data_IF_984512399243
#
_entry.id   IF_984512399243
#
_cell.length_a   1.000
_cell.length_b   1.000
_cell.length_c   1.000
_cell.angle_alpha   90.00
_cell.angle_beta   90.00
_cell.angle_gamma   90.00
#
_symmetry.space_group_name_H-M   'P 1'
#
loop_
_entity.id
_entity.type
_entity.pdbx_description
1 polymer ?
#
# COMPACT_ATOMS: atom_id res chain seq x y z
N UNK A 1 -14.64 36.62 -12.13
CA UNK A 1 -14.52 36.09 -13.48
C UNK A 1 -13.33 36.42 -13.91
N UNK A 2 -12.22 35.51 -13.51
CA UNK A 2 -12.41 34.19 -14.48
C UNK A 2 -12.21 32.87 -13.58
N UNK A 3 -12.92 31.93 -13.95
CA UNK A 3 -12.83 30.53 -13.07
C UNK A 3 -12.79 29.53 -14.20
N UNK A 4 -12.18 30.05 -15.37
CA UNK A 4 -11.59 28.67 -16.87
C UNK A 4 -10.60 28.51 -17.02
N UNK A 5 -9.70 28.09 -16.36
CA UNK A 5 -8.47 27.61 -16.82
C UNK A 5 -8.18 26.01 -15.71
N UNK A 6 -9.44 25.59 -15.30
CA UNK A 6 -9.12 24.10 -14.45
C UNK A 6 -9.82 23.06 -15.23
N UNK A 7 -10.46 23.69 -16.26
CA UNK A 7 -11.71 22.55 -16.93
C UNK A 7 -11.09 22.02 -18.37
N UNK A 8 -10.17 22.55 -18.51
CA UNK A 8 -9.22 22.20 -19.90
C UNK A 8 -8.42 20.98 -19.83
N UNK A 9 -7.70 20.63 -18.49
CA UNK A 9 -6.55 19.59 -18.39
C UNK A 9 -6.79 18.55 -18.15
N UNK A 10 -7.76 18.24 -18.31
CA UNK A 10 -8.58 16.23 -18.15
C UNK A 10 -9.40 15.68 -18.93
N UNK A 11 -9.53 16.71 -20.11
CA UNK A 11 -10.59 15.77 -21.21
C UNK A 11 -10.62 16.44 -22.35
N UNK A 12 -9.73 17.24 -22.51
CA UNK A 12 -9.20 17.63 -24.03
C UNK A 12 -7.55 17.74 -24.29
N UNK A 13 -6.84 16.57 -24.13
CA UNK A 13 -5.70 16.21 -25.05
C UNK A 13 -6.09 14.40 -25.36
N UNK A 14 -7.05 14.03 -26.18
CA UNK A 14 -6.52 13.48 -26.99
C UNK A 14 -5.80 13.36 -28.24
N UNK A 15 -4.70 13.12 -27.76
CA UNK A 15 -3.55 12.83 -28.63
C UNK A 15 -3.06 11.22 -27.38
N UNK A 16 -3.60 10.48 -27.72
CA UNK A 16 -2.60 9.09 -27.52
C UNK A 16 -1.08 9.15 -27.27
N UNK A 17 0.07 10.10 -26.88
CA UNK A 17 1.01 9.81 -27.00
C UNK A 17 1.28 8.71 -26.80
N UNK A 18 1.45 7.45 -27.48
CA UNK A 18 2.40 6.53 -28.01
C UNK A 18 3.37 6.83 -27.26
N UNK A 19 4.01 6.71 -26.35
CA UNK A 19 5.31 6.43 -25.94
C UNK A 19 6.04 5.19 -26.20
N UNK A 20 6.80 4.90 -27.63
CA UNK A 20 6.63 4.19 -28.45
C UNK A 20 6.38 4.06 -30.01
N UNK A 21 7.01 5.17 -30.57
CA UNK A 21 7.38 5.10 -32.15
C UNK A 21 7.45 3.26 -32.10
N UNK A 22 6.39 2.69 -31.97
CA UNK A 22 6.09 0.93 -32.94
C UNK A 22 6.25 1.66 -34.46
N UNK A 23 6.75 1.24 -34.74
CA UNK A 23 7.07 1.18 -36.43
C UNK A 23 5.78 0.35 -36.75
N UNK A 24 4.53 1.07 -37.20
CA UNK A 24 3.86 0.65 -37.44
C UNK A 24 4.02 -0.15 -38.52
N UNK A 25 4.55 0.15 -39.42
CA UNK A 25 5.46 -0.22 -40.51
C UNK A 25 6.21 -1.82 -40.62
N UNK A 26 6.34 -1.96 -39.31
CA UNK A 26 6.99 -3.39 -39.03
C UNK A 26 5.99 -4.02 -38.09
N UNK A 27 5.02 -4.21 -38.68
CA UNK A 27 3.85 -5.63 -38.13
C UNK A 27 4.75 -7.33 -38.80
N UNK A 28 5.61 -7.47 -39.11
CA UNK A 28 6.04 -8.60 -39.58
C UNK A 28 4.89 -9.40 -38.71
N UNK A 29 4.96 -10.53 -39.75
CA UNK A 29 3.75 -12.05 -39.26
C UNK A 29 4.18 -12.27 -37.92
N UNK A 30 3.94 -11.96 -36.77
CA UNK A 30 4.18 -12.45 -35.78
C UNK A 30 2.55 -13.34 -35.65
N UNK A 31 2.63 -14.39 -35.25
CA UNK A 31 1.57 -15.21 -34.75
C UNK A 31 0.83 -15.36 -33.59
N UNK A 32 -0.03 -15.43 -33.26
CA UNK A 32 -0.95 -15.55 -31.84
C UNK A 32 0.22 -16.11 -30.98
N UNK A 33 1.03 -16.84 -31.44
CA UNK A 33 1.73 -18.09 -30.30
C UNK A 33 2.94 -16.94 -30.43
N UNK A 34 3.52 -16.39 -31.31
CA UNK A 34 4.84 -15.35 -31.00
C UNK A 34 4.35 -14.23 -29.83
N UNK A 35 3.36 -13.42 -30.11
CA UNK A 35 2.94 -12.92 -29.01
C UNK A 35 2.52 -13.43 -27.51
N UNK A 36 2.46 -14.68 -27.51
CA UNK A 36 1.82 -15.59 -26.08
C UNK A 36 3.69 -15.54 -25.20
N UNK A 37 4.40 -16.53 -27.10
CA UNK A 37 5.47 -16.86 -26.37
C UNK A 37 6.55 -15.32 -25.89
N UNK A 38 6.27 -14.06 -26.18
CA UNK A 38 6.86 -12.77 -26.01
C UNK A 38 6.18 -12.37 -24.33
N UNK A 39 5.16 -12.61 -24.18
CA UNK A 39 4.81 -12.51 -22.91
C UNK A 39 5.25 -13.35 -22.28
N UNK A 40 5.39 -15.07 -22.39
CA UNK A 40 6.32 -15.17 -21.13
C UNK A 40 7.53 -15.52 -20.91
N UNK A 41 8.24 -14.65 -22.42
CA UNK A 41 9.41 -14.38 -22.70
C UNK A 41 9.90 -13.07 -21.27
N UNK A 42 9.15 -11.81 -21.38
CA UNK A 42 9.18 -10.68 -21.02
C UNK A 42 8.59 -10.93 -19.06
N UNK A 43 7.87 -11.63 -18.88
CA UNK A 43 8.00 -12.24 -17.46
C UNK A 43 9.28 -13.08 -16.87
N UNK A 44 10.08 -13.96 -17.67
CA UNK A 44 11.45 -14.26 -17.00
C UNK A 44 12.12 -13.63 -17.07
N UNK A 45 12.30 -12.32 -18.10
CA UNK A 45 12.77 -11.44 -17.60
C UNK A 45 12.80 -10.32 -16.50
N UNK A 46 11.61 -10.34 -16.20
CA UNK A 46 11.46 -9.46 -15.18
C UNK A 46 11.84 -9.71 -13.73
N UNK A 47 11.17 -10.83 -13.57
CA UNK A 47 11.97 -11.87 -12.49
C UNK A 47 13.28 -11.76 -12.81
N UNK A 48 14.25 -12.03 -13.71
CA UNK A 48 15.60 -12.31 -13.55
C UNK A 48 16.26 -10.89 -13.21
N UNK A 49 15.25 -9.91 -13.89
CA UNK A 49 15.89 -8.31 -13.36
C UNK A 49 15.43 -8.07 -11.84
N UNK A 50 14.37 -8.22 -11.15
CA UNK A 50 14.19 -7.70 -9.82
C UNK A 50 15.33 -9.59 -8.96
N UNK A 51 15.80 -10.34 -9.00
CA UNK A 51 16.90 -11.08 -8.72
C UNK A 51 17.96 -10.46 -8.71
N UNK A 52 18.43 -9.48 -9.41
CA UNK A 52 19.63 -8.20 -9.15
C UNK A 52 19.16 -6.82 -8.81
N UNK A 53 17.69 -6.62 -8.56
CA UNK A 53 17.33 -5.39 -8.10
C UNK A 53 17.28 -4.71 -6.64
N UNK A 54 17.50 -4.18 -6.18
CA UNK A 54 16.87 -3.75 -4.71
C UNK A 54 15.95 -3.23 -4.66
N UNK A 55 14.56 -3.95 -4.08
CA UNK A 55 13.01 -3.61 -4.29
C UNK A 55 12.94 -1.92 -2.78
N UNK A 56 12.48 -1.29 -3.13
CA UNK A 56 12.44 -0.45 -2.01
C UNK A 56 11.33 0.31 -2.20
N UNK A 57 10.38 -0.04 -3.17
CA UNK A 57 8.86 0.33 -3.10
C UNK A 57 8.28 -0.06 -2.11
N UNK A 58 7.76 1.31 -0.98
CA UNK A 58 7.05 1.22 0.23
C UNK A 58 5.82 0.24 0.24
N UNK A 59 4.85 0.12 -1.35
CA UNK A 59 3.99 -0.44 -0.85
C UNK A 59 4.12 -2.31 -1.93
N UNK A 60 5.17 -2.49 -2.14
CA UNK A 60 5.72 -4.01 -2.41
C UNK A 60 6.15 -4.54 -1.13
N UNK A 61 5.90 -6.30 -1.71
CA UNK A 61 6.29 -7.01 -0.78
C UNK A 61 6.61 -8.59 -1.62
N UNK A 62 7.25 -9.77 -0.98
CA UNK A 62 7.47 -10.45 -1.45
C UNK A 62 6.86 -11.84 -0.73
N UNK A 63 5.60 -12.70 -1.35
CA UNK A 63 4.77 -13.52 -0.58
C UNK A 63 6.08 -14.80 -0.51
N UNK A 64 5.85 -15.52 0.08
CA UNK A 64 6.34 -17.32 0.60
C UNK A 64 5.77 -18.48 -1.09
N UNK A 65 6.93 -19.28 -1.28
CA UNK A 65 6.31 -19.91 -1.95
C UNK A 65 4.96 -20.49 -1.95
N UNK A 66 4.68 -21.10 -0.45
CA UNK A 66 3.22 -21.39 -0.43
C UNK A 66 2.12 -20.55 -0.43
N UNK A 67 2.06 -19.28 -0.20
CA UNK A 67 1.66 -18.25 -0.37
C UNK A 67 1.08 -18.12 -2.78
N UNK A 68 2.43 -18.48 -2.86
CA UNK A 68 2.14 -18.51 -4.31
C UNK A 68 1.72 -19.70 -4.92
N UNK A 69 1.97 -20.91 -4.14
CA UNK A 69 1.74 -22.19 -4.69
C UNK A 69 -0.37 -21.96 -4.30
N UNK A 70 -0.56 -21.68 -3.42
CA UNK A 70 -2.08 -21.47 -3.23
C UNK A 70 -2.70 -20.17 -4.07
N UNK A 71 -2.10 -19.64 -4.66
CA UNK A 71 -2.93 -18.61 -5.45
C UNK A 71 -2.92 -19.17 -6.98
N UNK A 72 -1.74 -20.58 -7.45
CA UNK A 72 -2.14 -21.15 -8.57
C UNK A 72 -2.88 -22.12 -8.59
N UNK A 73 -2.98 -23.04 -7.31
CA UNK A 73 -4.33 -23.78 -7.41
C UNK A 73 -5.57 -23.58 -7.90
N UNK A 74 -6.05 -24.39 -7.88
CA UNK A 74 -7.77 -24.78 -9.02
C UNK A 74 -8.45 -24.01 -8.03
N UNK A 75 -8.36 -23.08 -6.77
CA UNK A 75 -9.46 -22.46 -6.31
C UNK A 75 -9.41 -21.28 -7.04
N UNK A 76 -8.61 -21.20 -8.19
CA UNK A 76 -8.78 -19.45 -9.01
C UNK A 76 -9.88 -20.04 -10.27
N UNK A 77 -9.98 -20.96 -9.89
CA UNK A 77 -11.11 -21.61 -11.01
C UNK A 77 -12.76 -22.13 -10.85
N UNK A 78 -12.45 -21.51 -9.16
CA UNK A 78 -13.76 -21.77 -8.75
C UNK A 78 -14.97 -20.76 -8.69
N UNK A 79 -16.26 -20.75 -7.66
CA UNK A 79 -16.97 -19.92 -8.04
C UNK A 79 -17.68 -19.89 -6.02
N UNK A 80 -17.78 -19.19 -5.21
CA UNK A 80 -18.12 -19.09 -3.74
C UNK A 80 -18.80 -17.55 -3.25
N UNK A 81 -20.17 -17.81 -4.34
CA UNK A 81 -20.80 -16.41 -3.81
C UNK A 81 -21.59 -16.94 -1.93
N UNK A 82 -21.74 -15.70 -1.42
CA UNK A 82 -22.38 -15.34 -0.36
C UNK A 82 -21.07 -16.00 0.95
N UNK A 83 -21.92 -16.25 1.99
CA UNK A 83 -21.16 -16.64 3.16
C UNK A 83 -20.68 -18.06 3.16
N UNK A 84 -19.52 -18.65 3.97
CA UNK A 84 -20.00 -19.77 4.22
C UNK A 84 -21.05 -20.30 4.96
N UNK A 85 -21.12 -21.67 4.56
CA UNK A 85 -22.68 -22.51 5.01
C UNK A 85 -23.68 -21.30 4.33
N UNK A 86 -23.67 -20.67 3.62
CA UNK A 86 -24.96 -19.73 2.95
C UNK A 86 -24.98 -19.47 1.63
N UNK A 87 -24.14 -20.82 0.87
CA UNK A 87 -23.98 -20.22 -0.51
C UNK A 87 -24.71 -19.86 -1.19
N UNK A 88 -24.59 -19.83 -2.60
CA UNK A 88 -25.83 -19.27 -3.64
C UNK A 88 -25.39 -20.94 -4.72
N UNK A 89 -24.32 -21.26 -5.01
CA UNK A 89 -23.85 -22.06 -5.73
C UNK A 89 -23.55 -23.22 -4.77
N UNK A 90 -23.60 -24.89 -5.09
CA UNK A 90 -22.54 -26.04 -4.86
C UNK A 90 -21.46 -26.51 -5.06
N UNK A 91 -20.61 -27.02 -4.20
CA UNK A 91 -19.39 -27.36 -4.38
C UNK A 91 -18.47 -26.58 -3.76
N UNK A 92 -19.25 -25.44 -2.70
CA UNK A 92 -17.79 -24.65 -1.81
C UNK A 92 -17.69 -25.52 -0.50
N UNK A 93 -17.78 -27.02 -0.33
CA UNK A 93 -17.26 -27.54 1.16
C UNK A 93 -15.87 -27.21 1.84
N UNK A 94 -15.16 -27.58 0.36
CA UNK A 94 -13.24 -26.76 1.44
C UNK A 94 -12.95 -25.26 1.33
N UNK A 95 -14.20 -24.82 -0.12
CA UNK A 95 -13.63 -23.48 0.20
C UNK A 95 -14.27 -22.89 1.57
N UNK A 96 -15.38 -23.06 1.95
CA UNK A 96 -16.43 -22.71 3.13
C UNK A 96 -15.16 -22.86 4.75
N UNK A 97 -14.60 -24.59 4.57
CA UNK A 97 -13.43 -24.33 5.38
C UNK A 97 -12.04 -23.56 5.26
N UNK A 98 -11.69 -23.02 4.47
CA UNK A 98 -10.84 -22.77 3.85
C UNK A 98 -11.00 -21.08 4.23
N UNK A 99 -12.11 -21.11 3.68
CA UNK A 99 -12.70 -19.34 4.02
C UNK A 99 -13.01 -18.99 5.78
N UNK A 100 -13.51 -19.83 6.42
CA UNK A 100 -12.85 -19.65 8.00
C UNK A 100 -12.22 -19.85 8.45
N UNK A 101 -11.18 -20.72 8.39
CA UNK A 101 -9.96 -20.68 8.96
C UNK A 101 -9.07 -19.41 8.61
N UNK A 102 -9.77 -19.03 7.34
CA UNK A 102 -8.20 -17.32 6.84
C UNK A 102 -9.19 -16.35 7.78
N UNK A 103 -10.92 -16.57 8.27
CA UNK A 103 -11.38 -15.48 8.87
C UNK A 103 -11.16 -15.74 10.29
N UNK A 104 -10.43 -17.04 10.78
CA UNK A 104 -10.24 -17.42 12.07
C UNK A 104 -9.10 -17.08 12.52
N UNK A 105 -8.25 -17.04 11.12
CA UNK A 105 -6.52 -16.65 11.78
C UNK A 105 -6.35 -14.87 11.19
N UNK A 106 -7.17 -14.07 10.84
CA UNK A 106 -6.76 -13.19 10.64
C UNK A 106 -7.66 -12.23 11.89
N UNK A 107 -9.09 -13.07 12.51
CA UNK A 107 -8.97 -12.22 13.53
C UNK A 107 -8.25 -12.64 15.06
N UNK A 108 -7.45 -13.95 15.36
CA UNK A 108 -6.64 -14.10 16.15
C UNK A 108 -5.41 -12.92 15.76
N UNK A 109 -4.97 -12.90 14.43
CA UNK A 109 -3.64 -11.96 14.46
C UNK A 109 -3.92 -10.61 14.59
N UNK A 110 -4.62 -10.25 14.42
CA UNK A 110 -5.62 -8.75 14.91
C UNK A 110 -5.97 -8.35 16.01
N UNK A 111 -6.19 -9.54 16.98
CA UNK A 111 -7.64 -9.41 17.59
C UNK A 111 -8.57 -8.58 17.59
N UNK A 112 -9.61 -8.78 16.55
CA UNK A 112 -10.61 -8.50 15.92
C UNK A 112 -11.83 -9.62 15.94
N UNK A 113 -13.08 -9.28 16.45
CA UNK A 113 -14.21 -9.73 16.72
C UNK A 113 -14.71 -10.71 15.56
N UNK A 114 -14.08 -9.71 13.86
CA UNK A 114 -14.82 -9.41 13.16
C UNK A 114 -13.85 -9.65 11.56
N UNK A 115 -13.85 -10.54 10.64
CA UNK A 115 -12.86 -9.94 10.10
C UNK A 115 -13.54 -11.03 8.64
N UNK A 116 -13.69 -9.70 7.38
CA UNK A 116 -14.09 -9.87 5.92
C UNK A 116 -12.73 -9.96 5.14
N UNK A 117 -12.89 -11.25 4.68
CA UNK A 117 -11.52 -11.70 4.07
C UNK A 117 -11.91 -11.48 2.32
N UNK A 118 -12.60 -11.51 2.11
CA UNK A 118 -13.59 -11.56 0.63
C UNK A 118 -13.52 -10.25 -0.15
N UNK A 119 -12.72 -9.11 0.42
CA UNK A 119 -12.35 -8.13 -0.30
C UNK A 119 -11.27 -8.13 -1.50
N UNK A 120 -11.23 -7.91 -2.78
CA UNK A 120 -9.94 -7.81 -3.38
C UNK A 120 -9.07 -7.14 -4.17
N UNK A 121 -9.68 -6.02 -3.14
CA UNK A 121 -8.17 -5.24 -3.32
C UNK A 121 -8.28 -4.00 -2.00
N UNK A 122 -7.34 -3.63 -0.99
CA UNK A 122 -7.59 -2.24 -0.22
C UNK A 122 -8.58 -1.40 -0.52
N UNK A 123 -8.64 -1.38 -2.14
CA UNK A 123 -9.88 -0.16 -2.11
C UNK A 123 -11.77 -0.65 -1.90
N UNK A 124 -11.35 -1.87 -2.90
CA UNK A 124 -12.67 -2.67 -2.39
C UNK A 124 -12.74 -2.87 -1.03
N UNK A 125 -11.96 -2.62 0.13
CA UNK A 125 -12.22 -2.61 1.27
C UNK A 125 -12.83 -1.54 2.24
N UNK A 126 -12.26 -0.44 1.28
CA UNK A 126 -12.52 0.99 1.67
C UNK A 126 -13.95 1.37 1.27
N UNK A 127 -14.26 0.74 0.25
CA UNK A 127 -15.76 1.22 -0.43
C UNK A 127 -16.64 0.13 0.76
N UNK A 128 -16.30 -0.82 0.94
CA UNK A 128 -16.86 -1.47 1.97
C UNK A 128 -17.62 -0.88 2.89
N UNK A 129 -16.89 0.08 3.54
CA UNK A 129 -16.80 1.04 4.58
C UNK A 129 -17.55 1.90 4.03
N UNK A 130 -17.35 2.49 3.07
CA UNK A 130 -18.15 3.51 2.74
C UNK A 130 -19.62 3.28 2.61
N UNK A 131 -20.38 1.90 1.60
CA UNK A 131 -21.28 1.69 1.44
C UNK A 131 -22.13 1.28 2.78
N UNK A 132 -21.42 0.69 3.84
CA UNK A 132 -21.70 0.10 4.74
C UNK A 132 -22.24 1.55 5.86
N UNK A 133 -21.33 2.22 5.69
CA UNK A 133 -21.50 3.37 6.95
C UNK A 133 -21.90 4.95 6.45
N UNK A 134 -21.90 5.00 5.14
CA UNK A 134 -22.41 6.32 4.64
C UNK A 134 -23.34 6.39 3.22
N UNK A 135 -23.76 7.59 2.83
CA UNK A 135 -24.44 7.42 1.67
C UNK A 135 -23.89 8.27 0.44
N UNK A 136 -23.65 8.76 -1.03
CA UNK A 136 -23.82 9.31 -1.62
C UNK A 136 -23.96 10.78 -0.95
N UNK A 137 -23.42 11.63 -1.01
CA UNK A 137 -23.62 13.32 -0.39
C UNK A 137 -22.54 13.29 0.89
N UNK A 138 -22.85 11.98 1.40
CA UNK A 138 -22.60 12.59 3.02
C UNK A 138 -21.09 12.92 3.11
N UNK A 139 -20.22 13.73 3.98
CA UNK A 139 -19.14 14.14 4.52
C UNK A 139 -17.90 12.89 4.83
N UNK A 140 -16.82 13.04 4.52
CA UNK A 140 -16.16 12.03 5.24
C UNK A 140 -14.89 13.26 5.25
N UNK A 141 -14.34 13.05 6.44
CA UNK A 141 -13.01 13.55 6.96
C UNK A 141 -11.68 12.65 6.96
N UNK A 142 -10.63 12.92 5.75
CA UNK A 142 -9.42 11.94 5.83
C UNK A 142 -8.26 12.80 5.68
N UNK A 143 -6.94 11.76 5.97
CA UNK A 143 -5.72 12.84 5.25
C UNK A 143 -5.56 13.26 3.82
N UNK A 144 -5.41 14.49 3.58
CA UNK A 144 -5.01 14.64 1.94
C UNK A 144 -3.63 13.92 1.20
N UNK A 145 -3.75 13.90 -0.32
CA UNK A 145 -2.54 12.98 -0.82
C UNK A 145 -1.29 13.69 -0.45
N UNK A 146 -1.05 15.31 -0.26
CA UNK A 146 -0.03 15.89 0.03
C UNK A 146 0.18 16.02 1.18
N UNK A 147 -0.67 15.57 2.32
CA UNK A 147 -0.31 14.79 3.68
C UNK A 147 -0.28 13.52 3.79
N UNK A 148 0.04 12.76 2.88
CA UNK A 148 0.37 11.20 2.73
C UNK A 148 -1.37 10.65 2.78
N UNK A 149 -2.37 10.94 2.39
CA UNK A 149 -3.35 10.02 2.20
C UNK A 149 -3.21 9.34 1.42
N UNK A 150 -4.25 8.32 1.28
CA UNK A 150 -4.39 7.83 -0.23
C UNK A 150 -5.74 7.78 -1.34
N UNK A 151 -5.52 7.81 -2.52
CA UNK A 151 -6.12 8.17 -3.46
C UNK A 151 -7.78 7.87 -3.52
N UNK A 152 -7.82 6.33 -2.61
CA UNK A 152 -9.13 6.24 -2.60
C UNK A 152 -9.94 7.17 -1.08
N UNK A 153 -9.38 7.85 -0.75
CA UNK A 153 -9.62 8.86 0.44
C UNK A 153 -9.97 9.68 -0.58
N UNK A 154 -9.48 10.36 -1.76
CA UNK A 154 -9.73 11.76 -2.23
C UNK A 154 -10.97 12.10 -3.00
N UNK A 155 -11.08 13.32 -3.11
CA UNK A 155 -12.09 13.99 -3.80
C UNK A 155 -12.62 13.61 -5.00
N UNK A 156 -13.34 14.44 -5.80
CA UNK A 156 -14.09 13.53 -6.99
C UNK A 156 -12.95 14.38 -7.99
N UNK A 157 -12.60 15.49 -7.79
CA UNK A 157 -11.85 16.39 -9.08
C UNK A 157 -10.32 15.91 -9.12
N UNK A 158 -9.87 14.99 -7.96
CA UNK A 158 -9.09 13.81 -8.09
C UNK A 158 -8.83 12.30 -8.71
N UNK A 159 -10.17 12.18 -9.26
CA UNK A 159 -10.60 10.80 -9.69
C UNK A 159 -10.33 10.19 -7.95
N UNK A 160 -10.42 10.09 -6.76
CA UNK A 160 -10.07 9.40 -5.78
C UNK A 160 -11.84 9.00 -5.30
N UNK A 161 -11.78 7.80 -4.74
CA UNK A 161 -12.53 6.35 -4.75
C UNK A 161 -13.33 7.03 -4.38
N UNK A 162 -13.48 7.44 -2.92
CA UNK A 162 -14.68 7.99 -2.28
C UNK A 162 -15.85 8.59 -2.54
N UNK A 163 -15.12 10.21 -3.20
CA UNK A 163 -15.65 11.57 -3.94
C UNK A 163 -16.04 10.60 -5.34
N UNK A 164 -15.35 10.32 -6.12
CA UNK A 164 -15.84 9.87 -7.63
C UNK A 164 -16.65 8.74 -7.47
N UNK A 165 -15.79 7.38 -6.93
CA UNK A 165 -17.00 6.37 -7.33
C UNK A 165 -18.04 5.84 -6.23
N UNK A 166 -18.13 6.53 -5.19
CA UNK A 166 -18.83 6.45 -3.79
C UNK A 166 -19.35 7.73 -3.64
N UNK A 167 -19.55 8.87 -4.45
CA UNK A 167 -20.04 10.08 -4.47
C UNK A 167 -20.12 10.59 -2.70
N UNK A 168 -18.94 10.18 -2.21
CA UNK A 168 -18.89 11.52 -0.73
C UNK A 168 -18.45 12.88 -0.95
N UNK A 169 -18.37 13.69 -0.22
CA UNK A 169 -17.80 15.20 0.30
C UNK A 169 -16.70 15.21 0.95
N UNK A 170 -15.55 14.93 0.53
CA UNK A 170 -14.48 14.94 1.17
C UNK A 170 -13.91 15.97 1.57
N UNK A 171 -13.23 16.03 3.43
CA UNK A 171 -12.44 16.89 3.59
C UNK A 171 -11.35 16.80 4.68
N UNK A 172 -10.79 17.41 4.57
CA UNK A 172 -9.30 16.88 5.03
C UNK A 172 -8.95 17.21 6.43
N UNK A 173 -8.33 16.21 7.37
CA UNK A 173 -7.53 16.41 8.45
C UNK A 173 -6.71 17.53 8.47
N UNK A 174 -6.61 18.02 9.83
CA UNK A 174 -5.48 19.24 10.10
C UNK A 174 -4.24 18.61 9.59
N UNK A 175 -3.54 19.19 9.19
CA UNK A 175 -1.28 18.72 9.15
C UNK A 175 -0.71 19.75 9.50
N UNK A 176 -0.02 18.75 10.99
CA UNK A 176 1.67 19.42 10.81
C UNK A 176 2.77 18.59 9.74
N UNK A 177 3.16 19.25 8.77
CA UNK A 177 4.14 19.19 7.99
C UNK A 177 5.76 19.09 8.76
N UNK A 178 5.51 19.81 10.14
CA UNK A 178 6.67 19.45 10.96
C UNK A 178 6.94 18.33 11.85
N UNK A 179 5.69 17.89 12.40
CA UNK A 179 5.50 16.67 12.82
C UNK A 179 4.75 15.12 12.20
N UNK A 180 4.97 15.65 10.59
CA UNK A 180 4.28 14.63 9.89
C UNK A 180 3.36 14.23 10.15
N UNK A 181 2.16 14.96 10.44
CA UNK A 181 1.27 14.10 11.10
C UNK A 181 -0.11 14.64 11.47
N UNK A 182 -1.28 14.28 11.32
CA UNK A 182 -2.77 15.21 11.88
C UNK A 182 -2.22 15.84 13.03
N UNK A 183 -2.69 16.87 12.82
CA UNK A 183 -2.96 18.17 13.95
C UNK A 183 -4.35 18.13 14.77
N UNK A 184 -3.73 17.96 16.04
CA UNK A 184 -5.33 16.88 16.77
C UNK A 184 -6.60 18.36 17.31
N UNK A 185 -5.73 19.75 17.66
CA UNK A 185 -6.07 20.83 17.79
C UNK A 185 -6.85 21.17 17.13
N UNK A 186 -5.96 21.49 15.99
CA UNK A 186 -6.42 22.01 14.67
C UNK A 186 -7.54 21.34 13.80
N UNK A 187 -7.68 19.98 13.81
CA UNK A 187 -8.79 18.80 13.21
C UNK A 187 -9.95 19.00 14.36
N UNK A 188 -9.98 19.26 15.94
CA UNK A 188 -11.10 19.50 16.67
C UNK A 188 -11.49 20.99 16.07
N UNK A 189 -10.82 22.03 16.13
CA UNK A 189 -11.42 23.17 15.62
C UNK A 189 -12.23 23.08 14.31
N UNK A 190 -11.76 22.48 13.40
CA UNK A 190 -11.92 21.91 12.03
C UNK A 190 -13.83 21.31 11.89
N UNK A 191 -13.72 20.27 12.91
CA UNK A 191 -15.06 19.99 13.13
C UNK A 191 -16.24 20.17 13.53
N UNK A 192 -15.48 20.93 14.64
CA UNK A 192 -16.60 21.67 15.09
C UNK A 192 -17.31 23.19 13.99
N UNK A 193 -16.24 23.82 13.32
CA UNK A 193 -16.78 24.73 12.39
C UNK A 193 -17.31 23.90 10.92
N UNK A 194 -17.54 22.49 10.89
CA UNK A 194 -18.39 22.03 9.54
C UNK A 194 -19.60 21.65 10.49
N UNK A 195 -19.39 21.39 11.66
CA UNK A 195 -20.54 21.42 12.37
C UNK A 195 -21.73 22.32 12.03
N UNK A 196 -21.06 23.55 12.41
CA UNK A 196 -21.77 25.09 12.38
C UNK A 196 -22.10 24.97 10.58
N UNK A 197 -21.69 24.98 9.82
CA UNK A 197 -21.94 24.45 8.34
C UNK A 197 -22.79 23.44 8.30
N UNK A 198 -23.78 22.88 8.84
CA UNK A 198 -24.29 21.49 8.37
C UNK A 198 -23.22 20.98 7.24
N UNK A 199 -22.70 20.42 7.56
CA UNK A 199 -21.37 19.43 7.04
C UNK A 199 -20.63 18.58 8.18
N UNK A 200 -20.93 18.20 8.72
CA UNK A 200 -20.87 17.18 9.72
C UNK A 200 -19.96 16.31 9.38
N UNK A 201 -19.03 15.43 9.55
CA UNK A 201 -18.68 14.43 8.57
C UNK A 201 -19.22 13.01 9.39
N UNK A 202 -19.65 12.13 8.36
CA UNK A 202 -20.23 10.93 9.12
C UNK A 202 -19.23 9.51 9.26
N UNK A 203 -17.87 9.84 8.41
CA UNK A 203 -16.55 9.25 8.53
C UNK A 203 -15.91 9.83 8.85
N UNK A 204 -15.00 9.44 9.77
CA UNK A 204 -13.43 9.83 10.22
C UNK A 204 -12.12 8.59 9.57
N UNK A 205 -11.90 8.84 8.34
CA UNK A 205 -11.28 8.14 7.58
C UNK A 205 -9.59 8.24 8.33
N UNK A 206 -8.96 7.50 8.84
CA UNK A 206 -7.44 7.62 9.26
C UNK A 206 -6.51 6.71 8.45
N UNK A 207 -5.18 6.87 8.17
CA UNK A 207 -4.46 6.15 7.55
C UNK A 207 -3.97 6.73 5.82
N UNK A 208 -2.98 6.47 5.22
CA UNK A 208 -2.57 7.49 4.51
C UNK A 208 -1.23 6.34 3.74
N UNK A 209 -0.84 6.38 2.46
CA UNK A 209 0.01 5.86 1.89
C UNK A 209 1.48 6.38 2.27
N UNK A 210 1.65 7.55 2.52
CA UNK A 210 2.73 8.15 3.59
C UNK A 210 2.67 7.90 4.84
N UNK A 211 3.24 7.29 5.12
CA UNK A 211 2.82 6.78 6.75
C UNK A 211 3.96 6.69 7.76
N UNK A 212 4.80 7.73 8.16
CA UNK A 212 5.89 7.97 9.01
C UNK A 212 5.57 7.47 10.61
N UNK A 213 4.39 7.98 11.07
CA UNK A 213 4.57 7.64 12.25
C UNK A 213 2.70 7.35 13.02
N UNK A 214 2.70 6.90 13.91
CA UNK A 214 1.41 6.75 14.20
C UNK A 214 0.48 7.86 14.12
N UNK A 215 -0.78 7.63 13.75
CA UNK A 215 -1.58 8.56 13.76
C UNK A 215 -2.60 8.95 15.15
N UNK A 216 -2.82 10.10 15.79
CA UNK A 216 -3.24 10.36 17.40
C UNK A 216 -5.01 9.85 17.18
N UNK A 217 -5.17 8.45 17.06
CA UNK A 217 -6.10 8.17 16.89
C UNK A 217 -6.73 8.36 18.50
N UNK A 218 -6.16 8.07 19.40
CA UNK A 218 -6.67 7.85 20.89
C UNK A 218 -6.66 9.08 20.96
N UNK A 219 -6.30 10.15 20.67
CA UNK A 219 -6.53 12.00 21.00
C UNK A 219 -7.35 12.15 20.17
N UNK A 220 -8.27 11.68 19.24
CA UNK A 220 -8.98 12.11 18.64
C UNK A 220 -10.40 11.35 18.89
N UNK A 221 -10.20 9.88 19.03
CA UNK A 221 -11.87 9.27 19.76
C UNK A 221 -12.97 9.66 20.05
N UNK A 222 -12.89 9.94 21.24
CA UNK A 222 -13.72 10.43 21.66
C UNK A 222 -14.52 11.48 21.38
N UNK A 223 -13.67 12.32 20.73
CA UNK A 223 -14.37 13.57 20.37
C UNK A 223 -14.62 13.47 18.97
N UNK A 224 -14.26 12.70 17.99
CA UNK A 224 -14.91 12.59 16.75
C UNK A 224 -16.18 11.46 17.11
N UNK A 225 -16.54 10.34 18.27
CA UNK A 225 -17.09 9.59 18.51
C UNK A 225 -18.68 10.70 19.53
N UNK A 226 -17.93 11.59 20.02
CA UNK A 226 -19.54 12.40 20.43
C UNK A 226 -20.08 13.68 19.20
N UNK A 227 -19.72 13.64 18.22
CA UNK A 227 -20.33 13.96 16.79
C UNK A 227 -21.10 12.83 16.36
N UNK A 228 -21.03 11.33 16.73
CA UNK A 228 -21.54 10.39 16.01
C UNK A 228 -20.82 9.64 14.51
N UNK A 229 -19.34 10.22 14.34
CA UNK A 229 -18.74 9.87 13.25
C UNK A 229 -18.46 7.99 13.63
N UNK A 230 -18.56 7.56 12.41
CA UNK A 230 -17.92 6.11 12.27
C UNK A 230 -16.16 6.29 12.10
N UNK A 231 -15.87 5.60 12.82
CA UNK A 231 -13.79 5.97 12.88
C UNK A 231 -13.70 4.54 12.13
N UNK A 232 -13.10 4.57 10.94
CA UNK A 232 -12.41 3.71 10.40
C UNK A 232 -10.79 4.29 10.19
N UNK A 233 -9.56 3.06 10.18
CA UNK A 233 -8.83 3.15 10.17
C UNK A 233 -8.08 2.42 8.67
N UNK A 234 -7.58 2.75 7.71
CA UNK A 234 -6.88 1.98 6.63
C UNK A 234 -5.24 1.85 7.34
N UNK A 235 -5.51 0.92 7.54
CA UNK A 235 -4.04 0.14 8.09
C UNK A 235 -3.28 -0.16 6.49
N UNK A 236 -3.19 -0.12 5.80
CA UNK A 236 -2.71 -0.99 3.83
C UNK A 236 -1.40 -0.66 4.29
N UNK A 237 -0.68 0.22 4.78
CA UNK A 237 1.14 0.00 4.59
C UNK A 237 1.60 -0.24 6.06
N UNK A 238 0.78 -0.40 7.08
CA UNK A 238 1.40 -0.39 8.37
C UNK A 238 0.74 -1.15 8.86
N UNK A 239 -0.15 -2.70 7.81
CA UNK A 239 -0.76 -4.17 8.44
C UNK A 239 -0.02 -5.07 9.52
N UNK A 240 1.32 -4.81 8.46
CA UNK A 240 2.33 -5.95 8.93
C UNK A 240 2.95 -5.74 10.54
N UNK A 241 3.07 -4.33 10.27
CA UNK A 241 3.50 -3.83 11.77
C UNK A 241 2.81 -3.90 13.09
N UNK A 242 1.33 -3.54 13.03
CA UNK A 242 0.26 -3.75 13.63
C UNK A 242 0.11 -5.08 14.07
N UNK A 243 -0.08 -6.27 12.94
CA UNK A 243 -0.22 -7.23 13.41
C UNK A 243 1.33 -7.90 14.68
N UNK A 244 2.12 -7.44 13.90
CA UNK A 244 3.74 -7.39 14.59
C UNK A 244 3.81 -6.99 16.00
N UNK A 245 2.84 -6.14 16.47
CA UNK A 245 2.77 -5.57 17.46
C UNK A 245 4.04 -4.30 17.83
N UNK A 246 4.60 -4.06 16.49
CA UNK A 246 5.61 -2.82 16.48
C UNK A 246 4.98 -1.53 15.88
N UNK A 247 3.30 -1.37 16.05
CA UNK A 247 2.95 0.30 15.42
C UNK A 247 2.11 0.48 16.37
N UNK A 248 0.95 1.57 16.74
CA UNK A 248 0.05 1.76 17.03
C UNK A 248 -1.30 0.52 17.02
N UNK A 249 -2.33 0.51 17.99
CA UNK A 249 -3.07 -0.88 18.14
C UNK A 249 -4.48 -0.17 17.74
N UNK A 250 -4.99 0.15 16.39
CA UNK A 250 -6.25 1.41 16.22
C UNK A 250 -7.27 0.64 16.67
N UNK A 251 -7.88 -0.83 16.95
CA UNK A 251 -9.01 -1.12 17.68
C UNK A 251 -8.72 -0.65 19.01
N UNK A 252 -7.94 -0.74 19.19
CA UNK A 252 -7.81 -1.02 21.11
C UNK A 252 -7.53 0.88 21.62
N UNK A 253 -7.36 2.03 20.44
CA UNK A 253 -7.41 3.13 20.45
C UNK A 253 -8.42 3.91 20.18
N UNK A 254 -9.82 3.30 19.61
CA UNK A 254 -11.36 3.40 19.92
C UNK A 254 -11.48 3.45 18.14
N UNK A 255 -10.79 3.10 17.37
CA UNK A 255 -11.18 2.63 15.50
C UNK A 255 -12.99 1.81 15.82
N UNK A 256 -13.99 2.15 15.10
CA UNK A 256 -15.08 0.92 14.93
C UNK A 256 -14.53 -0.26 13.83
N UNK A 257 -13.78 0.06 12.76
CA UNK A 257 -13.16 -0.84 11.66
C UNK A 257 -12.05 -0.17 11.21
N UNK A 258 -11.15 -1.64 10.96
CA UNK A 258 -9.87 -1.14 10.31
C UNK A 258 -10.33 -2.07 8.65
N UNK A 259 -9.78 -1.10 7.79
CA UNK A 259 -9.38 -1.46 6.43
C UNK A 259 -7.73 -1.58 6.11
N UNK A 260 -7.18 -2.63 5.28
CA UNK A 260 -6.22 -2.80 4.48
C UNK A 260 -5.96 -3.81 3.27
N UNK A 261 -5.12 -3.22 3.24
CA UNK A 261 -4.20 -4.14 1.54
C UNK A 261 -3.30 -5.41 2.38
N UNK A 262 -3.26 -6.88 1.50
CA UNK A 262 -2.75 -7.90 2.24
C UNK A 262 -1.35 -8.33 1.66
N UNK A 263 -0.88 -7.18 0.69
CA UNK A 263 0.12 -7.64 -0.05
C UNK A 263 1.40 -6.55 0.21
N UNK A 264 1.12 -5.31 1.16
CA UNK A 264 2.30 -4.56 1.75
C UNK A 264 3.24 -4.96 2.44
N UNK A 265 3.34 -4.09 4.05
CA UNK A 265 3.65 -4.63 5.21
C UNK A 265 3.39 -6.31 5.62
N UNK A 266 2.24 -6.68 5.35
CA UNK A 266 1.46 -7.53 5.82
C UNK A 266 1.89 -8.62 3.92
N UNK A 267 2.71 -9.17 4.11
CA UNK A 267 3.48 -10.07 2.79
C UNK A 267 2.37 -10.97 1.92
N UNK A 268 0.86 -10.75 1.87
CA UNK A 268 0.64 -11.88 1.71
C UNK A 268 -0.15 -11.31 -0.04
N UNK A 269 -0.97 -11.78 -0.81
CA UNK A 269 -1.37 -11.99 -2.37
C UNK A 269 -2.25 -10.69 -2.31
N UNK A 270 -2.12 -10.11 -3.44
CA UNK A 270 -2.98 -8.62 -3.97
C UNK A 270 -4.28 -8.95 -3.35
N UNK A 271 -4.88 -8.03 -2.50
CA UNK A 271 -6.16 -8.23 -2.19
C UNK A 271 -6.14 -7.22 -0.66
N UNK A 272 -7.97 -7.13 -0.46
CA UNK A 272 -8.08 -6.38 0.83
C UNK A 272 -8.87 -7.22 1.86
N UNK A 273 -8.88 -6.54 2.76
CA UNK A 273 -9.24 -7.35 4.27
C UNK A 273 -10.14 -5.80 4.90
N UNK A 274 -11.45 -6.41 5.42
CA UNK A 274 -11.69 -5.79 6.57
C UNK A 274 -11.88 -6.11 8.27
N UNK A 275 -11.52 -5.37 9.42
CA UNK A 275 -11.61 -5.87 10.71
C UNK A 275 -12.60 -4.90 11.49
N UNK A 276 -13.48 -5.39 12.52
CA UNK A 276 -14.37 -4.68 13.23
C UNK A 276 -14.74 -5.43 14.23
N UNK A 277 -15.76 -4.75 15.17
CA UNK A 277 -16.57 -5.31 16.47
C UNK A 277 -17.90 -6.33 15.62
N UNK A 278 -17.87 -7.24 16.33
CA UNK A 278 -19.13 -7.87 15.54
C UNK A 278 -20.35 -7.02 15.43
N UNK A 279 -20.73 -5.75 16.49
CA UNK A 279 -21.74 -4.69 16.23
C UNK A 279 -22.13 -4.72 14.53
N UNK A 280 -20.69 -3.79 13.91
CA UNK A 280 -20.46 -3.99 12.65
C UNK A 280 -20.42 -5.19 11.58
N UNK A 281 -20.73 -5.82 11.90
CA UNK A 281 -20.59 -7.57 10.88
C UNK A 281 -21.67 -7.48 9.90
N UNK A 282 -22.94 -7.41 10.06
CA UNK A 282 -23.64 -7.45 9.10
C UNK A 282 -23.85 -6.25 8.01
N UNK A 283 -23.64 -5.09 8.47
CA UNK A 283 -23.39 -4.33 7.66
C UNK A 283 -22.13 -4.32 6.83
N UNK A 284 -21.35 -4.71 7.28
CA UNK A 284 -20.16 -5.00 6.15
C UNK A 284 -20.46 -5.93 5.19
N UNK A 285 -20.81 -7.16 6.02
CA UNK A 285 -21.17 -8.54 5.23
C UNK A 285 -21.99 -8.10 4.06
N UNK A 286 -22.95 -7.26 3.88
CA UNK A 286 -24.18 -6.99 3.26
C UNK A 286 -23.32 -5.97 2.35
N UNK A 287 -22.85 -5.07 2.72
CA UNK A 287 -21.79 -3.89 1.50
C UNK A 287 -20.99 -4.42 1.01
N UNK A 288 -19.98 -5.64 1.30
CA UNK A 288 -19.31 -6.28 0.35
C UNK A 288 -19.55 -7.75 -0.86
N UNK A 289 -20.94 -8.42 -0.08
CA UNK A 289 -21.63 -9.32 -1.04
C UNK A 289 -23.15 -8.92 -0.32
N UNK A 290 -24.29 -8.65 -1.66
CA UNK A 290 -24.41 -8.36 -2.83
C UNK A 290 -23.33 -7.18 -3.24
N UNK A 291 -23.16 -6.63 -2.42
CA UNK A 291 -23.10 -4.77 -2.64
C UNK A 291 -21.30 -4.53 -3.72
N UNK A 292 -20.71 -4.88 -3.48
CA UNK A 292 -19.33 -5.14 -4.70
C UNK A 292 -18.99 -5.79 -4.63
N UNK A 293 -18.82 -7.11 -4.33
CA UNK A 293 -18.26 -8.17 -5.13
C UNK A 293 -19.79 -9.38 -5.54
N UNK A 294 -19.58 -9.89 -6.26
CA UNK A 294 -20.15 -11.35 -6.67
C UNK A 294 -19.83 -12.68 -5.96
N UNK A 295 -18.37 -13.47 -7.23
CA UNK A 295 -17.65 -14.27 -6.45
C UNK A 295 -16.20 -12.87 -6.06
N UNK A 296 -15.55 -13.84 -5.04
CA UNK A 296 -14.17 -13.27 -4.55
C UNK A 296 -13.32 -14.13 -5.08
N UNK A 297 -11.99 -13.23 -4.88
CA UNK A 297 -10.75 -14.44 -5.30
C UNK A 297 -10.40 -15.34 -4.75
N UNK A 298 -10.97 -16.74 -4.36
CA UNK A 298 -11.29 -17.50 -3.54
C UNK A 298 -9.32 -18.35 -3.14
N UNK A 299 -9.03 -18.25 -4.48
CA UNK A 299 -7.29 -18.33 -4.51
C UNK A 299 -6.54 -17.54 -3.71
N UNK A 300 -7.02 -16.48 -4.11
CA UNK A 300 -6.29 -15.25 -3.06
C UNK A 300 -6.75 -15.56 -1.24
N UNK A 301 -7.88 -15.66 -0.80
CA UNK A 301 -8.21 -16.36 0.14
C UNK A 301 -7.69 -17.19 0.92
N UNK A 302 -6.97 -18.34 0.11
CA UNK A 302 -6.80 -19.18 0.69
C UNK A 302 -5.19 -18.61 1.17
N UNK A 303 -4.20 -18.26 -0.22
CA UNK A 303 -3.22 -17.60 -0.26
C UNK A 303 -3.41 -16.51 1.13
N UNK A 304 -4.15 -15.73 1.50
CA UNK A 304 -4.22 -15.10 2.89
C UNK A 304 -4.03 -15.90 3.92
N UNK A 305 -5.24 -17.05 3.93
CA UNK A 305 -4.89 -17.80 5.11
C UNK A 305 -3.41 -18.41 5.25
N UNK A 306 -2.39 -18.82 4.46
CA UNK A 306 -1.19 -19.23 4.42
C UNK A 306 -0.35 -17.94 5.23
N UNK A 307 -0.53 -16.78 4.75
CA UNK A 307 -0.07 -15.86 4.80
C UNK A 307 -0.18 -15.06 6.66
N UNK A 308 -1.72 -15.43 6.43
CA UNK A 308 -1.84 -15.09 8.17
C UNK A 308 -1.07 -16.07 9.20
N UNK A 309 -1.02 -17.56 9.19
CA UNK A 309 -0.43 -18.35 9.90
C UNK A 309 0.99 -18.40 9.83
N UNK A 310 1.78 -17.83 8.82
CA UNK A 310 2.93 -16.68 8.46
C UNK A 310 3.13 -15.50 9.65
N UNK A 311 2.65 -14.78 9.38
CA UNK A 311 2.57 -13.81 10.24
C UNK A 311 2.28 -13.73 12.09
N UNK A 312 1.40 -14.88 12.09
CA UNK A 312 1.17 -15.23 13.44
C UNK A 312 2.53 -15.68 13.92
N UNK A 313 3.22 -16.41 12.92
CA UNK A 313 4.47 -17.23 13.70
C UNK A 313 5.62 -16.06 13.70
N UNK A 314 5.75 -15.47 12.57
CA UNK A 314 6.93 -14.42 12.18
C UNK A 314 6.73 -12.91 12.32
N UNK A 315 5.70 -12.77 12.30
CA UNK A 315 5.11 -11.36 12.23
C UNK A 315 5.71 -10.43 13.19
N UNK A 316 5.67 -10.85 14.34
CA UNK A 316 6.43 -9.81 15.57
C UNK A 316 7.83 -9.28 14.75
N UNK A 317 9.11 -10.62 14.92
CA UNK A 317 10.64 -10.32 14.43
C UNK A 317 10.64 -10.14 13.26
N UNK A 318 9.40 -10.01 12.10
CA UNK A 318 9.47 -9.53 11.07
C UNK A 318 9.39 -7.65 10.90
N UNK A 319 8.68 -7.29 11.67
CA UNK A 319 7.74 -6.15 11.88
C UNK A 319 8.66 -5.59 13.23
N UNK A 320 9.42 -5.98 13.82
CA UNK A 320 10.95 -5.37 14.59
C UNK A 320 11.86 -5.05 13.36
N UNK A 321 12.06 -5.89 12.72
CA UNK A 321 13.49 -5.89 12.15
C UNK A 321 13.13 -4.86 10.55
N UNK A 322 11.75 -4.64 10.48
CA UNK A 322 11.36 -3.60 9.12
C UNK A 322 11.17 -2.37 9.55
N UNK A 323 11.05 -1.92 10.77
CA UNK A 323 11.03 -0.62 11.38
C UNK A 323 12.33 -0.40 11.63
N UNK A 324 13.74 -1.20 12.27
CA UNK A 324 14.80 -1.28 12.78
C UNK A 324 15.62 -0.60 10.94
N UNK A 325 15.09 -1.65 10.20
CA UNK A 325 15.63 -1.26 8.56
C UNK A 325 15.45 0.55 7.79
N UNK A 326 14.33 0.40 8.26
CA UNK A 326 13.72 1.83 8.03
C UNK A 326 14.36 2.74 8.46
N UNK A 327 14.30 3.18 10.31
CA UNK A 327 15.18 3.91 10.35
C UNK A 327 16.65 3.93 10.31
N UNK A 328 17.32 2.58 9.90
CA UNK A 328 18.92 2.87 9.72
C UNK A 328 19.16 3.16 8.44
N UNK A 329 17.83 3.20 7.11
CA UNK A 329 18.21 3.50 5.93
C UNK A 329 18.10 5.06 6.07
N UNK A 330 17.25 5.75 6.71
CA UNK A 330 16.90 6.85 6.71
C UNK A 330 17.89 7.70 7.37
N UNK A 331 18.32 6.90 8.74
CA UNK A 331 19.57 7.38 9.30
C UNK A 331 21.17 7.56 8.06
N UNK A 332 21.08 6.66 7.56
CA UNK A 332 22.35 6.40 6.85
C UNK A 332 22.13 7.55 5.44
N UNK A 333 20.88 7.65 5.28
CA UNK A 333 20.89 8.86 3.74
C UNK A 333 21.02 10.25 4.48
N UNK A 334 20.57 10.64 5.69
CA UNK A 334 20.90 11.91 6.28
C UNK A 334 22.01 12.12 6.80
N UNK A 335 22.64 11.38 7.12
CA UNK A 335 24.26 11.66 7.16
C UNK A 335 25.18 11.14 5.91
N UNK A 336 24.70 10.72 4.75
CA UNK A 336 25.13 11.14 3.60
C UNK A 336 25.00 12.18 2.73
N UNK A 337 23.86 12.82 3.42
CA UNK A 337 23.52 14.75 2.91
C UNK A 337 22.45 15.07 2.40
N UNK A 338 21.45 13.21 2.23
CA UNK A 338 20.21 13.79 1.66
C UNK A 338 19.37 14.62 3.06
N UNK A 339 18.36 14.84 2.60
CA UNK A 339 17.39 15.83 3.45
C UNK A 339 15.44 14.67 3.27
N UNK A 340 16.43 14.24 4.42
CA UNK A 340 15.56 12.62 4.81
C UNK A 340 14.05 13.40 6.08
N UNK A 341 12.94 13.34 5.73
CA UNK A 341 11.77 13.90 6.23
C UNK A 341 11.59 13.48 8.10
N UNK A 342 11.22 13.99 9.16
CA UNK A 342 11.32 13.57 10.02
C UNK A 342 12.08 13.18 10.93
N UNK A 343 12.76 13.93 10.60
CA UNK A 343 14.34 14.17 11.38
C UNK A 343 13.77 14.37 13.02
N UNK A 344 13.03 15.49 13.57
CA UNK A 344 13.10 15.93 14.95
C UNK A 344 12.29 14.84 15.79
N UNK A 345 11.53 13.84 14.95
CA UNK A 345 11.33 12.70 15.62
C UNK A 345 11.93 11.31 15.44
N UNK A 346 13.09 11.20 14.82
CA UNK A 346 13.88 10.30 14.70
C UNK A 346 13.83 9.75 13.11
N UNK A 347 13.33 10.55 12.09
CA UNK A 347 12.67 10.22 10.86
C UNK A 347 11.49 9.11 10.85
N UNK A 348 11.13 8.41 11.28
CA UNK A 348 10.08 7.34 11.16
C UNK A 348 10.16 6.11 12.08
N UNK A 349 8.97 5.81 12.56
CA UNK A 349 8.32 4.69 13.15
C UNK A 349 7.30 3.28 12.11
N UNK A 350 7.52 3.76 11.14
CA UNK A 350 7.50 2.80 10.17
C UNK A 350 7.94 1.70 9.69
N UNK A 351 7.62 1.65 8.20
CA UNK A 351 8.39 0.64 7.32
C UNK A 351 9.02 1.53 6.36
N UNK A 352 9.05 2.74 6.12
CA UNK A 352 9.52 3.68 5.34
C UNK A 352 9.95 4.94 5.43
N UNK A 353 10.91 5.54 4.57
CA UNK A 353 11.53 6.48 4.81
C UNK A 353 11.17 7.75 3.13
N UNK A 354 11.14 9.15 3.37
CA UNK A 354 10.81 9.47 2.71
C UNK A 354 12.07 11.16 2.43
N UNK A 355 12.16 10.78 1.30
CA UNK A 355 14.04 12.03 0.93
C UNK A 355 12.96 13.09 -0.05
N UNK A 356 13.56 14.37 0.61
CA UNK A 356 13.76 15.12 -0.57
C UNK A 356 14.56 15.59 -1.20
N UNK A 357 14.48 15.30 -2.41
CA UNK A 357 15.57 15.34 -3.46
C UNK A 357 16.04 16.43 -4.52
N UNK A 358 14.89 17.30 -4.27
CA UNK A 358 15.39 18.92 -4.90
C UNK A 358 16.63 19.58 -5.16
N UNK A 359 17.41 19.08 -4.05
CA UNK A 359 19.08 19.60 -4.65
C UNK A 359 19.77 19.05 -5.13
N UNK A 360 19.35 17.59 -5.81
CA UNK A 360 19.57 16.76 -6.76
C UNK A 360 19.15 16.56 -8.30
N UNK A 361 17.95 16.68 -7.69
CA UNK A 361 16.75 16.92 -9.38
C UNK A 361 15.38 16.74 -8.23
N UNK A 362 14.19 16.29 -9.72
CA UNK A 362 12.90 16.21 -8.95
C UNK A 362 12.93 14.52 -8.80
N UNK A 363 11.71 14.48 -7.89
CA UNK A 363 11.83 12.78 -7.95
C UNK A 363 11.62 11.73 -9.13
N UNK A 364 10.72 12.62 -10.03
CA UNK A 364 10.73 11.80 -11.68
C UNK A 364 12.11 11.30 -11.96
N UNK A 365 13.41 12.20 -12.26
CA UNK A 365 14.38 12.16 -12.66
C UNK A 365 15.60 11.00 -11.57
N UNK A 366 15.31 11.93 -10.23
CA UNK A 366 15.93 10.45 -9.49
C UNK A 366 15.42 9.15 -9.14
N UNK A 367 14.33 9.07 -9.34
CA UNK A 367 13.35 7.70 -9.66
C UNK A 367 14.05 6.62 -10.87
N UNK A 368 14.15 7.45 -11.78
CA UNK A 368 14.50 6.78 -13.09
C UNK A 368 16.03 6.61 -13.37
N UNK A 369 17.29 7.14 -12.46
CA UNK A 369 18.27 7.29 -12.29
C UNK A 369 18.56 6.02 -11.86
N UNK A 370 17.84 5.87 -10.49
CA UNK A 370 17.88 4.73 -9.50
C UNK A 370 17.80 3.77 -10.02
N UNK A 371 16.34 3.20 -10.78
CA UNK A 371 16.03 2.58 -11.71
C UNK A 371 17.00 1.55 -12.60
N UNK A 372 18.08 2.58 -13.33
CA UNK A 372 19.12 2.41 -14.41
C UNK A 372 20.08 1.52 -13.32
N UNK A 373 20.49 1.75 -12.04
CA UNK A 373 21.07 1.22 -11.24
C UNK A 373 20.55 0.01 -10.24
N UNK A 374 19.62 -0.35 -10.86
CA UNK A 374 18.94 -1.36 -10.27
C UNK A 374 18.02 -1.79 -8.62
N UNK A 375 18.09 0.40 -8.39
CA UNK A 375 17.68 0.20 -7.21
C UNK A 375 16.16 0.87 -7.84
N UNK A 376 15.50 0.32 -7.71
CA UNK A 376 13.47 0.26 -7.21
C UNK A 376 13.10 1.18 -6.20
N UNK A 377 12.28 2.16 -6.68
CA UNK A 377 11.99 3.34 -5.76
C UNK A 377 10.96 3.55 -6.18
N UNK A 378 10.05 4.71 -5.80
CA UNK A 378 8.53 5.61 -6.00
C UNK A 378 9.11 7.08 -5.84
N UNK A 379 8.32 8.14 -6.77
CA UNK A 379 8.81 9.33 -6.85
C UNK A 379 7.26 9.48 -6.11
N UNK A 380 7.55 10.93 -5.18
CA UNK A 380 6.77 10.85 -4.00
C UNK A 380 6.51 12.17 -4.23
N UNK A 381 5.27 12.93 -3.88
CA UNK A 381 5.04 14.13 -3.57
C UNK A 381 5.19 14.77 -2.03
N UNK A 382 5.73 15.57 -1.67
CA UNK A 382 6.05 15.75 0.13
C UNK A 382 5.52 17.37 0.87
N UNK A 383 5.26 17.66 1.76
CA UNK A 383 4.79 18.88 2.12
C UNK A 383 5.36 19.56 1.27
N UNK A 384 4.54 20.75 0.40
CA UNK A 384 4.80 22.04 -0.08
C UNK A 384 4.76 21.28 -2.00
N UNK A 385 4.66 21.09 -1.97
CA UNK A 385 4.57 20.15 -3.41
C UNK A 385 3.83 21.48 -3.67
N UNK A 386 2.52 20.86 -3.66
CA UNK A 386 0.96 21.35 -4.06
C UNK A 386 1.16 22.85 -4.13
N UNK A 387 2.19 23.54 -3.56
CA UNK A 387 2.02 25.36 -2.90
C UNK A 387 2.99 25.18 -3.61
N UNK A 388 4.32 24.79 -4.02
CA UNK A 388 5.02 24.72 -5.78
C UNK A 388 4.12 24.58 -6.89
N UNK A 389 3.20 23.99 -6.74
CA UNK A 389 2.67 23.75 -8.25
C UNK A 389 2.89 22.49 -8.84
N UNK A 390 4.19 21.97 -7.70
CA UNK A 390 4.57 20.37 -8.70
C UNK A 390 4.00 19.62 -9.05
N UNK A 391 3.88 18.89 -9.88
CA UNK A 391 3.27 17.52 -10.58
C UNK A 391 3.43 16.34 -10.24
N UNK A 392 3.08 15.06 -10.17
CA UNK A 392 2.73 14.01 -9.89
C UNK A 392 4.17 13.39 -10.43
N UNK A 393 4.38 13.69 -11.64
CA UNK A 393 5.37 13.05 -11.99
C UNK A 393 6.80 13.57 -12.41
N UNK A 394 6.79 14.93 -11.34
CA UNK A 394 8.16 15.93 -11.20
C UNK A 394 8.46 15.86 -9.45
N UNK A 395 7.65 15.27 -8.61
CA UNK A 395 7.38 15.87 -7.54
C UNK A 395 8.43 16.34 -6.90
N UNK A 396 9.12 16.73 -5.57
CA UNK A 396 10.46 16.61 -4.79
C UNK A 396 10.75 15.73 -4.16
N UNK A 397 10.46 14.78 -3.83
CA UNK A 397 10.95 13.39 -3.11
C UNK A 397 10.70 12.19 -3.92
N UNK A 398 11.17 11.39 -2.85
CA UNK A 398 11.04 10.17 -3.25
C UNK A 398 10.76 9.37 -2.02
N UNK A 399 10.64 8.24 -2.17
CA UNK A 399 10.08 7.53 -1.61
C UNK A 399 10.40 5.35 -0.88
N UNK A 400 11.19 5.57 0.00
CA UNK A 400 11.88 4.03 0.36
C UNK A 400 11.16 3.18 1.13
N UNK A 401 10.64 1.97 1.11
CA UNK A 401 10.37 0.97 2.06
C UNK A 401 11.33 0.33 2.60
N UNK A 402 11.42 -0.25 3.24
CA UNK A 402 12.24 -0.97 3.62
C UNK A 402 11.39 -3.16 3.86
N UNK A 403 10.03 -2.89 3.64
CA UNK A 403 9.82 -4.35 3.83
C UNK A 403 9.93 -5.50 3.26
N UNK A 404 10.28 -5.20 1.74
CA UNK A 404 10.81 -6.67 1.05
C UNK A 404 12.40 -6.72 0.87
N UNK A 405 13.13 -6.06 1.23
CA UNK A 405 14.58 -5.97 1.66
C UNK A 405 14.74 -6.97 3.05
N UNK A 406 13.40 -6.41 4.03
CA UNK A 406 13.74 -7.06 5.19
C UNK A 406 12.82 -8.22 5.00
N UNK A 407 12.33 -8.92 4.31
CA UNK A 407 11.88 -10.16 3.73
C UNK A 407 12.61 -11.11 2.97
N UNK A 408 13.82 -10.64 2.19
CA UNK A 408 15.19 -11.05 1.83
C UNK A 408 16.19 -11.39 2.80
N UNK A 409 16.16 -11.27 4.13
CA UNK A 409 17.20 -10.74 4.99
C UNK A 409 18.17 -10.42 5.18
N UNK A 410 17.87 -8.72 4.76
CA UNK A 410 18.95 -7.84 5.13
C UNK A 410 18.32 -7.55 6.37
N UNK A 411 19.18 -6.79 6.94
CA UNK A 411 19.63 -5.72 8.11
C UNK A 411 20.34 -4.38 8.02
N UNK A 412 20.10 -3.85 9.05
CA UNK A 412 20.88 -2.10 9.50
C UNK A 412 21.98 -2.48 8.43
N UNK A 413 23.20 -3.22 8.76
CA UNK A 413 24.49 -2.71 8.12
C UNK A 413 23.97 -2.84 6.57
N UNK A 414 22.92 -3.46 6.11
CA UNK A 414 23.09 -3.66 4.58
C UNK A 414 22.30 -2.53 4.40
N UNK A 415 21.14 -1.73 5.18
CA UNK A 415 20.65 -0.10 4.65
C UNK A 415 21.39 0.79 4.94
N UNK A 416 22.72 0.67 5.37
CA UNK A 416 23.54 1.47 5.23
C UNK A 416 24.23 1.26 3.29
N UNK A 417 24.74 0.05 3.43
CA UNK A 417 24.95 -0.02 1.81
C UNK A 417 24.19 0.32 0.81
N UNK A 418 23.34 -0.33 1.07
CA UNK A 418 22.08 0.45 0.06
C UNK A 418 21.82 2.50 0.40
N UNK A 419 22.18 2.72 1.25
CA UNK A 419 22.29 4.37 1.53
C UNK A 419 23.58 4.34 0.55
N UNK A 420 24.38 4.27 0.69
CA UNK A 420 26.20 4.08 -0.01
C UNK A 420 25.65 4.22 -1.91
N UNK A 421 25.21 2.84 -2.14
CA UNK A 421 24.72 3.07 -3.42
C UNK A 421 23.76 3.95 -4.14
N UNK A 422 22.46 4.84 -3.17
CA UNK A 422 21.72 5.60 -3.73
C UNK A 422 22.59 7.19 -3.58
N UNK A 423 23.81 7.46 -2.62
CA UNK A 423 24.63 8.09 -2.20
C UNK A 423 25.39 8.15 -3.99
N UNK A 424 26.32 7.20 -4.14
CA UNK A 424 26.75 6.89 -5.69
C UNK A 424 26.14 7.55 -6.68
N UNK A 425 25.28 6.89 -6.83
CA UNK A 425 24.38 7.30 -8.18
C UNK A 425 23.37 8.99 -8.04
N UNK A 426 22.97 9.26 -7.01
CA UNK A 426 22.57 10.42 -6.96
C UNK A 426 23.88 12.00 -7.17
N UNK A 427 24.62 11.57 -5.60
CA UNK A 427 25.26 13.13 -5.20
C UNK A 427 26.72 12.79 -6.51
N UNK A 428 27.37 11.26 -6.23
CA UNK A 428 28.60 11.37 -6.59
C UNK A 428 28.63 11.27 -8.40
N UNK A 429 26.90 10.44 -8.77
CA UNK A 429 27.06 10.77 -10.29
C UNK A 429 27.43 9.84 -11.08
N UNK A 430 27.84 8.55 -10.63
CA UNK A 430 28.87 7.68 -10.87
C UNK A 430 27.81 6.98 -11.87
N UNK A 431 28.43 5.85 -12.93
CA UNK A 431 28.00 5.60 -13.76
C UNK A 431 26.78 4.50 -13.27
N UNK A 432 25.15 4.60 -13.97
CA UNK A 432 24.08 3.86 -13.49
C UNK A 432 24.82 2.33 -13.51
N UNK A 433 25.63 1.96 -15.11
CA UNK A 433 25.77 0.56 -14.79
C UNK A 433 27.03 -0.43 -13.90
N UNK A 434 27.62 1.24 -13.66
CA UNK A 434 28.24 0.24 -12.86
C UNK A 434 28.04 -0.06 -11.17
N UNK A 435 27.03 0.37 -10.92
CA UNK A 435 26.20 0.84 -9.69
C UNK A 435 25.47 -0.41 -9.59
N UNK A 436 24.57 -1.06 -10.94
CA UNK A 436 24.10 -1.97 -11.19
C UNK A 436 24.71 -3.47 -10.99
N UNK A 437 25.72 -3.12 -11.60
CA UNK A 437 26.74 -4.66 -11.50
C UNK A 437 27.04 -4.84 -9.74
N UNK A 438 27.15 -3.68 -9.17
CA UNK A 438 27.47 -3.87 -7.88
C UNK A 438 26.38 -3.78 -7.25
N UNK A 439 25.15 -3.23 -7.04
CA UNK A 439 24.00 -4.26 -6.68
C UNK A 439 23.79 -5.47 -6.79
N UNK A 440 23.80 -5.89 -7.93
CA UNK A 440 23.56 -7.26 -8.78
C UNK A 440 24.43 -8.55 -7.64
N UNK A 441 25.84 -7.67 -7.50
CA UNK A 441 26.93 -8.56 -6.65
C UNK A 441 25.73 -8.51 -5.26
N UNK A 442 25.98 -7.48 -5.01
CA UNK A 442 25.71 -7.64 -3.29
C UNK A 442 24.34 -8.20 -3.15
N UNK A 443 23.19 -8.50 -4.17
CA UNK A 443 21.73 -9.32 -4.44
C UNK A 443 22.28 -10.77 -4.02
N UNK A 444 23.10 -11.01 -4.75
CA UNK A 444 23.32 -12.50 -4.60
C UNK A 444 23.37 -13.55 -3.11
N UNK A 445 23.30 -12.52 -2.16
CA UNK A 445 23.53 -13.27 -0.70
C UNK A 445 21.98 -13.20 -0.46
N UNK A 446 20.91 -12.69 -1.01
CA UNK A 446 19.74 -12.04 -0.22
C UNK A 446 18.81 -12.81 -1.18
N UNK A 447 18.99 -14.11 -2.16
CA UNK A 447 17.80 -14.46 -2.67
C UNK A 447 16.74 -15.62 -2.62
N UNK A 448 16.72 -15.40 -1.22
CA UNK A 448 15.46 -16.56 -0.34
C UNK A 448 14.41 -15.53 0.26
N UNK A 449 13.38 -15.96 0.33
CA UNK A 449 12.48 -15.26 0.98
C UNK A 449 12.12 -15.77 2.82
N UNK A 450 12.88 -14.98 3.79
CA UNK A 450 12.76 -15.41 4.85
C UNK A 450 11.84 -15.22 5.89
N UNK A 451 11.52 -15.53 7.43
CA UNK A 451 10.32 -15.30 7.82
C UNK A 451 8.79 -16.20 7.49
N UNK A 452 9.04 -17.50 6.52
CA UNK A 452 8.05 -18.33 6.16
C UNK A 452 8.30 -19.85 6.50
N UNK A 453 7.25 -20.85 6.62
CA UNK A 453 7.47 -22.10 6.87
C UNK A 453 8.74 -22.61 5.85
N UNK A 454 8.47 -22.53 4.65
CA UNK A 454 9.07 -22.86 3.39
C UNK A 454 9.76 -21.91 2.88
N UNK A 455 11.28 -22.18 2.36
CA UNK A 455 12.01 -20.90 1.58
C UNK A 455 12.59 -21.76 0.26
N UNK A 456 12.54 -22.69 0.01
CA UNK A 456 13.10 -23.81 -0.67
C UNK A 456 13.64 -23.11 -2.21
N UNK A 457 12.27 -22.36 -2.62
CA UNK A 457 12.03 -21.82 -3.92
C UNK A 457 13.01 -20.37 -3.88
N UNK A 458 13.68 -19.74 -4.74
CA UNK A 458 14.35 -18.47 -4.77
C UNK A 458 13.18 -17.53 -4.71
N UNK A 459 13.10 -16.42 -4.31
CA UNK A 459 12.38 -15.65 -3.85
C UNK A 459 11.58 -15.05 -5.05
N UNK A 460 12.23 -15.23 -6.17
CA UNK A 460 12.24 -13.82 -7.79
C UNK A 460 12.18 -15.41 -8.43
N UNK A 461 12.24 -16.71 -8.21
CA UNK A 461 12.63 -17.64 -9.26
C UNK A 461 11.51 -17.86 -10.09
N UNK A 462 11.52 -18.14 -11.23
CA UNK A 462 10.53 -18.36 -11.79
C UNK A 462 9.96 -19.47 -12.26
N UNK A 463 8.52 -19.49 -11.52
CA UNK A 463 7.75 -21.19 -11.40
C UNK A 463 7.73 -21.45 -12.83
N UNK A 464 7.86 -22.22 -14.11
CA UNK A 464 7.18 -22.82 -14.89
C UNK A 464 6.53 -24.12 -14.54
N UNK A 465 4.91 -24.10 -14.94
CA UNK A 465 4.26 -25.05 -14.93
C UNK A 465 3.53 -25.20 -16.71
N UNK A 466 4.05 -24.42 -17.51
CA UNK A 466 3.95 -24.68 -18.85
C UNK A 466 4.94 -26.18 -19.61
#
# INVERSE_FOLDING_TARGET
>A
MPILYLILFVAQNNRYFLIGKTNVNNMTNNSNKDAYDEVFANLEKHNKWFENSIPLIASENIPSPAVREAIISDFGNRYAEGWPGERVYAGCTYIDEVETQCMDLAKKLFKSEFADVRPISGVVANLAIYSAFSNPGDVMIAPSIPAGGHISHGKKEHSGTAGLVHGLEIEFFAFDSEEMNIDVEKTKTKVEELKKQDRLPKIAMFGGSVFLFPHPVKELADFLKSYDMHINYDAAHVAGLIAGGEFQDPLREGVDTMTMSTHKTLFGPQGGLVLAFEKNAEAIKKATFPGLTSSHHIHHMAAKAITFAEALEFGKDYADQTVKNAKALAVALNDLGFKVLGEKKGFTQSHQAVVNVLDYGDGGKIEADLEKANIIVNRQLIPGDIKAKRHYMHPGGIRLGSSEVTRLGMKESEMQQIASFIKQTIIDKKDAKEIANQVAEFRKNFQKTQYCFDNKLGAYEYVKLR
#
